data_IF_267300852090
#
_entry.id   IF_267300852090
#
_cell.length_a   1.000
_cell.length_b   1.000
_cell.length_c   1.000
_cell.angle_alpha   90.00
_cell.angle_beta   90.00
_cell.angle_gamma   90.00
#
_symmetry.space_group_name_H-M   'P 1'
#
loop_
_entity.id
_entity.type
_entity.pdbx_description
1 polymer ?
#
# COMPACT_ATOMS: atom_id res chain seq x y z
N UNK A 1 -10.40 4.31 4.42
CA UNK A 1 -9.95 5.59 3.72
C UNK A 1 -8.94 5.78 3.23
N UNK A 2 -8.11 6.57 2.52
CA UNK A 2 -6.37 6.85 2.00
C UNK A 2 -6.09 8.45 2.67
N UNK A 3 -5.15 8.64 3.31
CA UNK A 3 -4.86 9.54 4.43
C UNK A 3 -3.86 10.00 3.14
N UNK A 4 -3.80 11.38 2.66
CA UNK A 4 -2.45 11.67 1.97
C UNK A 4 -2.27 13.09 3.16
N UNK A 5 -1.17 13.07 3.15
CA UNK A 5 -0.58 13.68 4.47
C UNK A 5 -0.55 15.47 3.98
N UNK A 6 -1.14 16.55 4.14
CA UNK A 6 -0.01 17.39 2.73
C UNK A 6 0.69 17.85 2.93
N UNK A 7 1.84 18.30 2.51
CA UNK A 7 3.08 19.14 2.48
C UNK A 7 2.45 20.43 3.25
N UNK A 8 3.55 20.47 4.82
CA UNK A 8 3.75 21.90 5.14
C UNK A 8 4.97 22.64 4.96
N UNK A 9 4.75 23.53 3.80
CA UNK A 9 5.75 24.42 3.09
C UNK A 9 6.59 23.45 2.92
N UNK A 10 7.26 23.61 1.12
CA UNK A 10 8.13 23.09 0.71
C UNK A 10 8.03 21.21 0.72
N UNK A 11 8.73 20.89 -0.75
CA UNK A 11 9.19 19.25 -1.20
C UNK A 11 9.44 18.50 0.03
N UNK A 12 8.04 18.50 0.90
CA UNK A 12 8.58 17.32 2.08
C UNK A 12 8.12 16.08 1.56
N UNK A 13 8.89 14.89 1.49
CA UNK A 13 8.59 13.45 1.94
C UNK A 13 7.40 13.11 2.26
N UNK A 14 6.51 12.38 1.33
CA UNK A 14 5.06 12.32 1.88
C UNK A 14 5.00 10.75 2.02
N UNK A 15 3.58 10.04 2.76
CA UNK A 15 3.28 9.15 3.22
C UNK A 15 2.52 8.71 3.40
N UNK A 16 1.36 7.40 2.29
CA UNK A 16 0.59 7.25 2.09
C UNK A 16 -0.08 6.26 3.25
N UNK A 17 -1.20 6.33 4.06
CA UNK A 17 -1.47 5.65 4.86
C UNK A 17 -2.95 5.15 4.58
N UNK A 18 -3.25 3.78 4.26
CA UNK A 18 -4.51 3.46 4.54
C UNK A 18 -4.99 1.88 5.03
N UNK A 19 -6.06 1.87 5.43
CA UNK A 19 -6.15 0.45 6.45
C UNK A 19 -6.10 -0.62 4.94
N UNK A 20 -6.66 -0.96 4.12
CA UNK A 20 -6.52 -2.01 3.26
C UNK A 20 -5.54 -1.87 2.21
N UNK A 21 -4.20 -2.90 1.95
CA UNK A 21 -3.14 -2.42 0.76
C UNK A 21 -3.46 -2.79 -0.42
N UNK A 22 -3.23 -2.09 -1.52
CA UNK A 22 -2.93 -2.40 -2.41
C UNK A 22 -2.28 -3.91 -3.27
N UNK A 23 -2.94 -4.37 -4.16
CA UNK A 23 -2.24 -5.60 -4.89
C UNK A 23 -2.74 -6.86 -4.04
N UNK A 24 -1.92 -7.64 -4.12
CA UNK A 24 -2.07 -9.31 -4.18
C UNK A 24 -1.93 -9.91 -2.78
N UNK A 25 -2.77 -10.57 -2.16
CA UNK A 25 -2.99 -10.73 -0.96
C UNK A 25 -2.08 -12.22 -0.83
N UNK A 26 -0.66 -12.17 -0.10
CA UNK A 26 0.27 -13.01 0.33
C UNK A 26 -0.13 -14.40 0.42
N UNK A 27 -1.04 -14.44 0.89
CA UNK A 27 -1.75 -16.14 1.61
C UNK A 27 -3.05 -16.65 0.55
N UNK A 28 -3.33 -16.06 -0.86
CA UNK A 28 -4.68 -16.86 -1.75
C UNK A 28 -4.39 -16.05 -2.94
N UNK A 29 -3.92 -16.93 -3.81
CA UNK A 29 -4.22 -16.78 -5.29
C UNK A 29 -4.94 -16.02 -5.85
N UNK A 30 -4.17 -15.35 -6.88
CA UNK A 30 -4.90 -14.30 -7.57
C UNK A 30 -5.71 -13.41 -7.38
N UNK A 31 -6.03 -12.90 -5.88
CA UNK A 31 -6.86 -12.19 -5.34
C UNK A 31 -6.53 -11.21 -4.46
N UNK A 32 -7.12 -10.00 -5.07
CA UNK A 32 -6.69 -8.62 -4.63
C UNK A 32 -7.22 -7.91 -3.40
N UNK A 33 -6.53 -7.56 -2.62
CA UNK A 33 -7.19 -7.07 -1.62
C UNK A 33 -7.96 -5.69 -1.45
N UNK A 34 -8.28 -4.96 -2.81
CA UNK A 34 -8.87 -4.23 -3.27
C UNK A 34 -9.46 -4.62 -5.03
N UNK A 35 -10.18 -4.72 -4.88
CA UNK A 35 -11.16 -4.75 -6.60
C UNK A 35 -10.17 -4.43 -7.72
N UNK A 36 -9.85 -5.30 -8.68
CA UNK A 36 -8.86 -5.03 -9.61
C UNK A 36 -8.30 -3.89 -10.56
N UNK A 37 -9.64 -3.31 -11.10
CA UNK A 37 -9.98 -2.22 -11.67
C UNK A 37 -9.11 -0.69 -10.47
N UNK A 38 -9.74 -0.95 -9.41
CA UNK A 38 -9.31 0.32 -8.46
C UNK A 38 -8.02 0.24 -7.92
N UNK A 39 -7.20 -1.12 -7.82
CA UNK A 39 -5.88 -1.54 -7.21
C UNK A 39 -5.13 -1.15 -8.64
N UNK A 40 -5.47 -0.87 -9.64
CA UNK A 40 -4.78 -0.82 -11.44
C UNK A 40 -4.72 0.80 -11.31
N UNK A 41 -5.43 1.36 -10.95
CA UNK A 41 -6.06 2.96 -10.66
C UNK A 41 -5.08 3.27 -9.78
N UNK A 42 -4.83 2.88 -8.61
CA UNK A 42 -4.22 3.37 -7.79
C UNK A 42 -2.49 3.02 -7.74
N UNK A 43 -2.52 2.28 -8.43
CA UNK A 43 -0.95 1.50 -8.70
C UNK A 43 -0.27 2.70 -9.92
N UNK A 44 -1.19 3.09 -10.57
CA UNK A 44 -0.63 4.47 -11.80
C UNK A 44 -0.47 5.33 -11.13
N UNK A 45 -1.60 5.59 -9.83
CA UNK A 45 -1.49 7.17 -9.20
C UNK A 45 0.05 7.15 -8.55
N UNK A 46 0.45 6.23 -7.89
CA UNK A 46 1.73 6.28 -6.49
C UNK A 46 2.77 5.79 -7.82
N UNK A 47 2.90 4.90 -8.76
CA UNK A 47 4.10 5.19 -9.59
C UNK A 47 4.02 7.09 -10.43
N UNK A 48 3.01 7.83 -10.92
CA UNK A 48 2.83 8.68 -11.39
C UNK A 48 3.72 10.17 -10.25
N UNK A 49 3.54 9.51 -8.78
CA UNK A 49 4.05 10.52 -7.53
C UNK A 49 4.97 9.75 -7.19
N UNK A 50 5.62 9.11 -7.55
CA UNK A 50 6.91 7.86 -7.17
C UNK A 50 8.16 8.95 -6.05
N UNK A 51 7.86 10.23 -6.73
CA UNK A 51 9.36 11.08 -6.47
C UNK A 51 9.11 12.20 -4.83
N UNK A 52 7.85 11.85 -4.57
CA UNK A 52 7.24 12.22 -3.86
C UNK A 52 7.18 11.82 -2.49
N UNK A 53 6.90 10.42 -2.68
CA UNK A 53 5.94 9.40 -1.80
C UNK A 53 7.54 8.88 -0.97
N UNK A 54 7.74 8.75 0.01
CA UNK A 54 8.89 8.17 0.50
C UNK A 54 8.47 6.41 0.85
N UNK A 55 7.17 6.49 1.27
CA UNK A 55 6.62 5.05 2.20
C UNK A 55 5.21 5.09 2.30
N UNK A 56 4.52 3.80 2.29
CA UNK A 56 3.56 3.70 2.25
C UNK A 56 3.00 2.23 3.59
N UNK A 57 1.80 2.59 4.20
CA UNK A 57 2.01 1.96 5.51
C UNK A 57 0.02 1.57 5.67
N UNK A 58 0.21 0.01 5.78
CA UNK A 58 -1.18 -0.68 5.96
C UNK A 58 -1.08 -1.43 6.93
N UNK A 59 -2.34 -1.23 6.58
CA UNK A 59 -3.05 -2.38 7.82
C UNK A 59 -4.13 -4.12 7.24
N UNK A 60 -5.20 -4.25 7.94
CA UNK A 60 -6.10 -4.88 7.33
C UNK A 60 -5.92 -6.41 7.67
N UNK A 61 -4.72 -6.86 6.94
CA UNK A 61 -4.51 -8.47 6.90
C UNK A 61 -3.87 -9.04 8.14
N UNK A 62 -3.45 -7.89 9.42
CA UNK A 62 -3.05 -8.43 10.33
C UNK A 62 -2.04 -8.99 10.89
N UNK A 63 -1.04 -9.10 9.61
CA UNK A 63 -0.04 -9.61 9.18
C UNK A 63 1.76 -9.07 9.13
N UNK A 64 2.60 -8.89 9.63
CA UNK A 64 3.86 -8.50 9.11
C UNK A 64 4.14 -8.67 7.74
N UNK A 65 3.91 -7.77 6.46
CA UNK A 65 3.94 -7.92 4.69
C UNK A 65 4.60 -6.71 4.46
N UNK A 66 6.01 -7.26 3.64
CA UNK A 66 6.71 -6.13 2.95
C UNK A 66 6.45 -6.31 1.04
N UNK A 67 6.01 -5.21 0.88
CA UNK A 67 5.56 -5.65 -1.23
C UNK A 67 6.47 -4.50 -1.49
N UNK A 68 6.86 -4.74 -2.46
CA UNK A 68 8.13 -3.96 -3.32
C UNK A 68 6.69 -3.83 -5.00
N UNK A 69 6.53 -2.69 -5.05
CA UNK A 69 5.49 -2.41 -6.07
C UNK A 69 6.76 -2.03 -7.11
N UNK A 70 6.54 -2.59 -8.14
CA UNK A 70 7.41 -2.28 -9.67
C UNK A 70 6.17 -1.03 -10.34
N UNK A 71 6.82 -0.87 -11.69
CA UNK A 71 6.29 -0.04 -12.61
C UNK A 71 5.70 -1.28 -13.81
N UNK A 72 5.51 -0.86 -14.85
CA UNK A 72 5.37 -1.33 -15.78
C UNK A 72 6.41 -1.91 -16.54
N UNK A 73 7.67 -1.89 -16.34
CA UNK A 73 9.42 -1.81 -16.95
C UNK A 73 9.79 -2.61 -15.98
N UNK A 74 9.54 -2.65 -14.63
CA UNK A 74 10.21 -3.77 -13.94
C UNK A 74 10.74 -3.17 -12.64
N UNK A 75 10.64 -1.08 -12.83
CA UNK A 75 11.87 -1.31 -12.03
C UNK A 75 10.59 -0.72 -10.79
N UNK A 76 11.85 -0.25 -9.74
CA UNK A 76 11.56 -0.59 -8.01
C UNK A 76 10.75 1.00 -8.18
N UNK A 77 9.93 1.15 -7.85
CA UNK A 77 8.88 2.28 -7.58
C UNK A 77 8.73 2.71 -6.14
N UNK A 78 7.98 1.51 -5.02
CA UNK A 78 7.97 2.50 -3.82
C UNK A 78 7.91 0.73 -2.90
N UNK A 79 8.09 0.95 -1.57
CA UNK A 79 8.04 -0.03 -0.35
C UNK A 79 6.77 0.28 -0.02
N UNK A 80 6.10 -1.09 0.33
CA UNK A 80 4.98 -1.10 1.18
C UNK A 80 5.18 -1.74 2.41
N UNK A 81 4.33 -0.82 3.64
CA UNK A 81 4.49 -1.74 4.32
C UNK A 81 3.19 -1.91 4.74
N UNK A 82 2.77 -3.43 5.45
CA UNK A 82 1.24 -4.11 5.99
C UNK A 82 1.86 -4.08 8.00
N UNK A 83 1.71 -3.75 8.54
CA UNK A 83 1.68 -3.88 10.08
C UNK A 83 0.46 -5.18 10.49
N UNK A 84 1.24 -5.70 11.82
CA UNK A 84 0.66 -6.53 11.99
C UNK A 84 -1.03 -5.89 13.24
N UNK A 85 -1.71 -6.17 13.55
CA UNK A 85 -2.55 -5.66 14.69
C UNK A 85 -2.54 -5.95 16.08
N UNK A 86 -2.89 -5.16 16.74
CA UNK A 86 -2.86 -5.72 18.43
C UNK A 86 -3.33 -6.87 18.79
N UNK A 87 -4.82 -7.15 18.03
CA UNK A 87 -5.56 -8.34 18.45
C UNK A 87 -4.62 -9.35 17.92
N UNK A 88 -4.43 -10.14 18.71
CA UNK A 88 -4.02 -11.73 18.53
C UNK A 88 -5.19 -12.55 17.23
N UNK A 89 -6.29 -12.23 17.04
CA UNK A 89 -7.58 -12.98 16.79
C UNK A 89 -7.03 -13.60 15.36
N UNK A 90 -7.15 -14.73 14.96
CA UNK A 90 -6.42 -15.10 13.58
C UNK A 90 -7.23 -14.94 12.26
N UNK A 91 -8.63 -15.49 13.36
CA UNK A 91 -10.18 -15.02 12.25
C UNK A 91 -10.99 -14.61 12.67
N UNK A 92 -11.51 -13.54 12.29
CA UNK A 92 -13.09 -13.83 12.63
C UNK A 92 -14.05 -14.77 12.30
N UNK A 93 -14.55 -16.10 13.69
CA UNK A 93 -15.34 -17.00 12.97
C UNK A 93 -16.63 -16.51 12.32
#
# INVERSE_FOLDING_TARGET
TFLLVPPRHDYWPQVVIAHVPVGYLPYARNTTAVRELYSERLVKIICNYREIISGHFYGHTHRDSKIALQDQQGEPVNSLFVTLAVTPIKSAE
#
